data_IF_740048351214
#
_entry.id   IF_740048351214
#
_cell.length_a   1.000
_cell.length_b   1.000
_cell.length_c   1.000
_cell.angle_alpha   90.00
_cell.angle_beta   90.00
_cell.angle_gamma   90.00
#
_symmetry.space_group_name_H-M   'P 1'
#
loop_
_entity.id
_entity.type
_entity.pdbx_description
1 polymer ?
#
# COMPACT_ATOMS: atom_id res chain seq x y z
N UNK A 1 -9.77 22.95 9.86
CA UNK A 1 -8.13 22.04 8.37
C UNK A 1 -7.53 21.94 9.57
N UNK A 2 -7.00 23.04 9.93
CA UNK A 2 -5.47 22.85 10.31
C UNK A 2 -5.16 21.56 11.38
N UNK A 3 -6.67 21.53 12.58
CA UNK A 3 -6.68 20.59 13.60
C UNK A 3 -6.19 19.51 12.61
N UNK A 4 -7.34 19.19 11.61
CA UNK A 4 -7.18 17.83 11.11
C UNK A 4 -5.76 17.52 10.17
N UNK A 5 -5.41 18.54 9.55
CA UNK A 5 -3.53 18.11 9.33
C UNK A 5 -3.02 17.60 10.03
N UNK A 6 -2.83 18.44 11.53
CA UNK A 6 -1.99 18.31 12.40
C UNK A 6 -2.08 17.15 13.41
N UNK A 7 -3.64 16.32 13.27
CA UNK A 7 -4.32 14.70 13.52
C UNK A 7 -3.02 13.66 12.57
N UNK A 8 -3.75 14.14 11.07
CA UNK A 8 -2.63 13.22 10.33
C UNK A 8 -0.71 13.16 10.79
N UNK A 9 -0.74 14.39 11.19
CA UNK A 9 1.15 14.36 11.40
C UNK A 9 1.29 13.76 12.73
N UNK A 10 0.61 13.76 13.73
CA UNK A 10 0.15 13.10 14.95
C UNK A 10 0.25 11.56 15.05
N UNK A 11 -0.88 11.01 14.00
CA UNK A 11 -0.94 9.75 13.71
C UNK A 11 0.70 9.37 12.87
N UNK A 12 1.44 10.04 11.99
CA UNK A 12 2.39 9.75 11.98
C UNK A 12 4.08 10.60 12.65
N UNK A 13 4.06 10.59 13.49
CA UNK A 13 4.77 11.37 14.63
C UNK A 13 5.78 10.50 15.37
N UNK A 14 5.28 9.08 15.09
CA UNK A 14 6.15 7.84 15.32
C UNK A 14 6.69 7.33 14.36
N UNK A 15 6.48 7.85 13.25
CA UNK A 15 7.14 7.00 11.75
C UNK A 15 8.29 6.50 11.34
N UNK A 16 9.39 6.83 12.62
CA UNK A 16 11.02 6.33 12.31
C UNK A 16 10.41 4.60 12.82
N UNK A 17 9.78 4.73 14.00
CA UNK A 17 9.46 3.35 15.07
C UNK A 17 8.24 2.30 13.72
N UNK A 18 7.63 3.25 13.17
CA UNK A 18 6.87 2.17 12.33
C UNK A 18 7.57 1.94 10.66
N UNK A 19 8.19 2.96 10.31
CA UNK A 19 9.10 2.47 9.01
C UNK A 19 9.85 1.24 9.24
N UNK A 20 10.59 1.11 11.01
CA UNK A 20 11.28 0.46 11.35
C UNK A 20 10.96 -1.26 11.11
N UNK A 21 9.96 -1.22 11.85
CA UNK A 21 8.75 -2.71 11.92
C UNK A 21 8.51 -3.00 10.68
N UNK A 22 8.04 -1.91 9.83
CA UNK A 22 7.54 -2.33 8.83
C UNK A 22 8.63 -2.96 7.45
N UNK A 23 9.55 -1.83 7.24
CA UNK A 23 11.30 -2.24 7.04
C UNK A 23 11.86 -3.71 7.11
N UNK A 24 11.54 -4.35 9.00
CA UNK A 24 12.14 -5.37 8.91
C UNK A 24 11.18 -6.38 8.49
N UNK A 25 10.07 -6.72 8.22
CA UNK A 25 9.61 -7.49 7.32
C UNK A 25 9.87 -8.12 5.87
N UNK A 26 10.34 -7.23 4.95
CA UNK A 26 11.23 -7.66 3.45
C UNK A 26 12.30 -7.87 4.03
N UNK A 27 13.37 -7.55 5.25
CA UNK A 27 14.55 -8.32 5.51
C UNK A 27 14.76 -9.59 6.17
N UNK A 28 13.43 -10.11 6.79
CA UNK A 28 13.26 -11.08 6.91
C UNK A 28 12.76 -12.51 6.08
N UNK A 29 12.04 -11.67 5.45
CA UNK A 29 11.60 -12.67 3.85
C UNK A 29 12.94 -13.28 3.11
N UNK A 30 13.57 -11.80 2.59
CA UNK A 30 15.00 -12.45 1.80
C UNK A 30 15.98 -13.09 2.70
N UNK A 31 16.19 -12.72 4.23
CA UNK A 31 16.92 -13.76 5.04
C UNK A 31 16.17 -15.45 4.85
N UNK A 32 15.26 -15.79 4.48
CA UNK A 32 14.39 -16.89 4.39
C UNK A 32 14.75 -17.34 2.68
N UNK A 33 14.70 -16.86 1.83
CA UNK A 33 15.07 -16.75 0.27
C UNK A 33 16.85 -16.96 0.20
N UNK A 34 17.65 -16.48 1.27
CA UNK A 34 19.02 -16.67 0.82
C UNK A 34 19.33 -18.59 1.50
N UNK A 35 18.60 -18.13 2.63
CA UNK A 35 18.36 -19.57 3.72
C UNK A 35 18.43 -20.93 2.69
N UNK A 36 17.54 -21.50 2.11
CA UNK A 36 16.84 -21.74 1.27
C UNK A 36 17.65 -22.01 -0.02
N UNK A 37 18.17 -21.08 -0.47
CA UNK A 37 19.05 -21.01 -2.00
C UNK A 37 20.54 -21.21 -1.88
N UNK A 38 20.76 -21.47 -0.31
CA UNK A 38 22.31 -21.81 0.20
C UNK A 38 21.94 -23.47 0.71
N UNK A 39 20.95 -23.45 1.03
CA UNK A 39 20.82 -25.09 1.46
C UNK A 39 21.14 -25.33 2.56
N UNK A 40 21.18 -24.32 3.37
CA UNK A 40 20.89 -24.52 4.91
C UNK A 40 20.13 -24.90 5.48
N UNK A 41 20.15 -25.12 7.26
CA UNK A 41 19.35 -26.36 7.88
C UNK A 41 18.10 -25.55 7.68
N UNK A 42 17.07 -26.70 8.03
CA UNK A 42 15.56 -26.34 8.02
C UNK A 42 15.16 -25.54 9.34
N UNK A 43 15.99 -26.19 10.16
CA UNK A 43 16.18 -25.18 11.56
C UNK A 43 16.03 -23.49 11.51
N UNK A 44 16.93 -23.76 10.46
CA UNK A 44 17.27 -21.80 9.97
C UNK A 44 16.24 -21.50 8.95
N UNK A 45 15.34 -22.20 7.68
CA UNK A 45 14.37 -21.66 7.34
C UNK A 45 12.89 -21.39 8.30
N UNK A 46 12.85 -22.51 9.71
CA UNK A 46 11.83 -22.58 10.40
C UNK A 46 11.66 -21.20 11.39
N UNK A 47 13.43 -20.82 11.55
CA UNK A 47 13.12 -19.19 12.30
C UNK A 47 12.57 -18.20 11.01
N UNK A 48 13.66 -18.29 10.04
CA UNK A 48 13.34 -17.31 8.95
C UNK A 48 11.75 -16.89 8.77
N UNK A 49 11.13 -17.84 8.49
CA UNK A 49 9.57 -18.24 8.50
C UNK A 49 8.84 -17.38 9.05
N UNK A 50 9.13 -18.02 10.88
CA UNK A 50 8.37 -16.95 12.07
C UNK A 50 8.46 -15.72 12.22
N UNK A 51 9.73 -15.11 11.58
CA UNK A 51 10.46 -13.55 11.68
C UNK A 51 9.22 -12.90 10.24
N UNK A 52 9.31 -14.13 8.98
CA UNK A 52 8.56 -13.32 7.47
C UNK A 52 6.74 -13.22 7.95
N UNK A 53 5.88 -14.30 8.71
CA UNK A 53 5.05 -14.35 9.00
C UNK A 53 4.83 -12.99 10.03
N UNK A 54 5.70 -12.37 10.67
CA UNK A 54 5.27 -11.38 11.79
C UNK A 54 5.40 -10.12 10.99
N UNK A 55 6.41 -10.10 9.80
CA UNK A 55 6.86 -9.20 9.00
C UNK A 55 5.82 -8.86 8.52
N UNK A 56 4.83 -10.03 7.84
CA UNK A 56 3.83 -9.87 6.90
C UNK A 56 2.30 -9.23 8.11
N UNK A 57 2.17 -9.43 9.10
CA UNK A 57 1.66 -8.71 10.08
C UNK A 57 2.06 -7.09 10.39
N UNK A 58 3.44 -7.02 10.36
CA UNK A 58 3.75 -5.31 10.37
C UNK A 58 3.66 -4.34 9.15
N UNK A 59 3.76 -4.99 7.92
CA UNK A 59 3.45 -4.53 6.35
C UNK A 59 1.67 -3.94 6.74
N UNK A 60 1.02 -4.96 6.97
CA UNK A 60 -0.52 -4.54 6.98
C UNK A 60 -0.90 -3.35 7.80
N UNK A 61 -0.10 -3.46 9.31
CA UNK A 61 0.02 -2.32 9.70
C UNK A 61 -0.08 -1.07 9.25
N UNK A 62 1.49 -0.94 8.87
CA UNK A 62 1.91 0.18 8.29
C UNK A 62 1.03 0.61 6.82
N UNK A 63 0.87 -0.44 5.90
CA UNK A 63 -0.64 0.43 4.97
C UNK A 63 -2.03 0.44 5.79
N UNK A 64 -2.31 0.21 7.22
CA UNK A 64 -3.21 0.71 7.91
C UNK A 64 -3.06 2.38 8.25
N UNK A 65 -1.59 2.75 8.66
CA UNK A 65 -1.17 3.71 9.09
C UNK A 65 -0.99 4.97 7.51
N UNK A 66 -0.68 4.08 6.36
CA UNK A 66 -0.51 4.89 5.32
C UNK A 66 -2.04 5.52 4.63
N UNK A 67 -2.69 4.59 5.11
CA UNK A 67 -4.22 4.86 4.41
C UNK A 67 -5.00 5.65 5.39
N UNK A 68 -4.76 5.79 6.69
CA UNK A 68 -5.35 5.97 8.00
C UNK A 68 -5.15 7.53 7.66
N UNK A 69 -3.29 7.91 7.64
CA UNK A 69 -2.95 9.62 7.26
C UNK A 69 -3.26 10.03 6.17
N UNK A 70 -3.21 9.02 5.13
CA UNK A 70 -3.84 9.80 3.75
C UNK A 70 -5.03 10.22 3.87
N UNK A 71 -6.09 9.25 4.88
CA UNK A 71 -7.46 10.40 4.28
C UNK A 71 -7.65 11.26 5.69
N UNK A 72 -6.63 11.48 6.65
CA UNK A 72 -7.05 12.60 7.63
C UNK A 72 -6.40 14.32 6.74
N UNK A 73 -5.11 13.61 6.34
CA UNK A 73 -4.59 14.63 4.96
C UNK A 73 -4.82 15.07 3.77
N UNK A 74 -5.63 14.39 3.01
CA UNK A 74 -6.79 14.68 2.39
C UNK A 74 -8.09 15.23 2.21
N UNK A 75 -8.89 14.98 3.18
CA UNK A 75 -9.58 15.88 3.54
C UNK A 75 -9.28 17.59 4.21
N UNK A 76 -8.17 17.36 4.94
CA UNK A 76 -7.80 18.73 5.10
C UNK A 76 -7.04 19.69 3.69
N UNK A 77 -5.97 19.12 2.87
CA UNK A 77 -6.13 19.50 1.77
C UNK A 77 -7.47 20.00 1.28
N UNK A 78 -8.51 19.27 1.05
CA UNK A 78 -9.76 19.35 0.52
C UNK A 78 -10.48 20.79 1.04
N UNK A 79 -10.55 20.63 2.02
CA UNK A 79 -10.72 21.98 2.66
C UNK A 79 -10.05 23.14 2.04
N UNK A 80 -8.81 22.93 2.36
CA UNK A 80 -7.84 23.98 1.82
C UNK A 80 -7.79 24.31 0.47
N UNK A 81 -8.09 23.80 -0.72
CA UNK A 81 -8.75 23.79 -1.93
C UNK A 81 -9.69 24.05 -2.35
N UNK A 82 -11.43 24.29 -1.36
CA UNK A 82 -11.79 24.77 -1.40
C UNK A 82 -12.18 26.54 -1.24
N UNK A 83 -11.10 26.78 0.32
CA UNK A 83 -10.97 28.00 0.10
C UNK A 83 -9.96 28.83 -0.82
N UNK A 84 -9.07 28.23 -1.20
CA UNK A 84 -7.90 28.83 -2.34
C UNK A 84 -8.56 29.07 -3.58
N UNK A 85 -9.57 27.86 -4.00
CA UNK A 85 -10.47 28.26 -5.14
C UNK A 85 -11.48 28.70 -5.16
N UNK A 86 -11.68 29.54 -3.97
CA UNK A 86 -12.71 30.46 -3.99
C UNK A 86 -14.31 30.11 -4.17
N UNK A 87 -14.09 29.34 -3.80
CA UNK A 87 -15.65 28.10 -3.58
C UNK A 87 -16.53 28.44 -1.94
N UNK A 88 -17.07 29.04 -2.14
CA UNK A 88 -18.17 29.42 -1.25
C UNK A 88 -18.94 28.38 -0.15
N UNK A 89 -19.44 27.42 -0.79
CA UNK A 89 -20.15 26.16 -0.57
C UNK A 89 -19.85 25.27 -1.46
N UNK A 90 -19.14 24.09 -0.79
CA UNK A 90 -19.78 22.49 -1.64
C UNK A 90 -20.64 21.77 -1.38
N UNK A 91 -21.86 22.53 -2.20
CA UNK A 91 -23.08 21.56 -2.04
C UNK A 91 -23.19 20.25 -2.95
N UNK A 92 -23.45 18.95 -2.34
CA UNK A 92 -23.41 17.73 -2.87
C UNK A 92 -24.31 17.56 -3.49
N UNK A 93 -25.35 18.29 -3.36
CA UNK A 93 -27.26 18.09 -4.38
C UNK A 93 -26.98 18.83 -5.36
N UNK A 94 -25.84 19.38 -6.02
CA UNK A 94 -25.61 20.84 -7.23
C UNK A 94 -25.12 19.42 -8.61
N UNK A 95 -25.82 19.62 -9.72
CA UNK A 95 -25.17 18.46 -10.51
C UNK A 95 -23.67 18.61 -10.43
N UNK A 96 -23.17 19.68 -10.82
CA UNK A 96 -21.62 19.68 -10.80
C UNK A 96 -20.54 18.75 -9.86
N UNK A 97 -21.29 18.82 -8.71
CA UNK A 97 -20.06 18.37 -7.44
C UNK A 97 -20.56 16.62 -7.45
N UNK A 98 -21.92 16.74 -7.97
CA UNK A 98 -22.44 15.12 -7.85
C UNK A 98 -21.79 14.17 -8.82
N UNK A 99 -21.86 14.83 -10.16
CA UNK A 99 -21.08 14.10 -11.24
C UNK A 99 -19.91 13.85 -10.71
N UNK A 100 -18.89 15.17 -10.36
CA UNK A 100 -17.31 14.60 -9.87
C UNK A 100 -17.42 13.89 -8.50
N UNK A 101 -18.80 13.99 -7.88
CA UNK A 101 -18.30 12.51 -6.74
C UNK A 101 -18.42 11.45 -7.52
N UNK A 102 -19.63 10.74 -8.17
CA UNK A 102 -19.54 9.39 -8.88
C UNK A 102 -18.20 9.29 -9.64
N UNK A 103 -18.39 10.19 -10.29
CA UNK A 103 -16.84 9.81 -11.05
C UNK A 103 -15.58 9.87 -10.02
N UNK A 104 -14.90 10.43 -9.19
CA UNK A 104 -14.35 10.24 -8.01
C UNK A 104 -13.94 9.00 -7.77
N UNK A 105 -15.67 8.49 -7.09
CA UNK A 105 -15.38 7.13 -6.25
C UNK A 105 -15.10 5.85 -7.25
N UNK A 106 -14.87 6.62 -8.66
CA UNK A 106 -14.77 5.62 -9.49
C UNK A 106 -13.25 5.02 -9.54
N UNK A 107 -12.47 6.31 -9.53
CA UNK A 107 -11.14 6.40 -9.89
C UNK A 107 -10.71 5.22 -9.57
N UNK A 108 -10.70 4.56 -7.98
CA UNK A 108 -9.85 3.64 -7.28
C UNK A 108 -10.23 2.41 -7.99
N UNK A 109 -10.86 2.27 -8.24
CA UNK A 109 -11.63 0.99 -9.32
C UNK A 109 -10.82 0.80 -10.82
N UNK A 110 -10.90 2.10 -11.16
CA UNK A 110 -10.43 1.97 -12.53
C UNK A 110 -8.93 1.68 -12.36
N UNK A 111 -7.95 2.24 -11.62
CA UNK A 111 -6.82 2.48 -10.97
C UNK A 111 -6.38 0.94 -11.03
N UNK A 112 -7.28 0.54 -9.89
CA UNK A 112 -6.90 -1.20 -8.99
C UNK A 112 -7.55 -2.09 -10.65
N UNK A 113 -8.32 -1.63 -11.77
CA UNK A 113 -8.14 -2.45 -12.55
C UNK A 113 -6.89 -2.83 -13.45
N UNK A 114 -6.89 -1.36 -13.98
CA UNK A 114 -5.51 -1.52 -15.05
C UNK A 114 -3.94 -1.99 -13.70
N UNK A 115 -3.34 -1.85 -12.28
CA UNK A 115 -2.52 -2.77 -12.00
C UNK A 115 -2.63 -4.06 -11.94
N UNK A 116 -3.97 -4.52 -11.53
CA UNK A 116 -4.48 -5.82 -11.49
C UNK A 116 -4.26 -6.66 -12.72
N UNK A 117 -4.73 -6.07 -14.00
CA UNK A 117 -4.28 -6.33 -15.33
C UNK A 117 -2.55 -6.13 -16.07
N UNK A 118 -1.87 -5.44 -15.41
CA UNK A 118 -0.76 -5.29 -15.46
C UNK A 118 0.21 -6.70 -14.92
N UNK A 119 -0.16 -6.83 -13.64
CA UNK A 119 0.26 -7.51 -13.05
C UNK A 119 -0.18 -9.39 -13.13
N UNK A 120 -1.09 -9.25 -13.67
CA UNK A 120 -1.90 -10.54 -14.48
C UNK A 120 -1.10 -11.20 -15.39
N UNK A 121 -1.10 -10.03 -16.43
CA UNK A 121 -0.05 -9.62 -17.58
C UNK A 121 1.33 -10.77 -18.10
N UNK A 122 1.58 -9.90 -16.77
CA UNK A 122 3.15 -10.31 -16.36
C UNK A 122 3.32 -11.79 -15.90
N UNK A 123 2.83 -11.87 -14.91
CA UNK A 123 2.50 -13.22 -14.53
C UNK A 123 2.13 -14.47 -15.53
N UNK A 124 1.30 -14.49 -16.82
CA UNK A 124 1.41 -14.77 -17.33
C UNK A 124 2.77 -15.46 -17.89
N UNK A 125 3.35 -14.41 -18.23
CA UNK A 125 4.75 -14.53 -19.04
C UNK A 125 4.99 -15.18 -18.09
N UNK A 126 5.88 -14.55 -16.64
CA UNK A 126 6.49 -15.60 -15.69
C UNK A 126 6.43 -16.97 -15.85
N UNK A 127 4.49 -17.55 -15.49
CA UNK A 127 4.88 -18.97 -15.89
C UNK A 127 5.05 -19.66 -16.90
N UNK A 128 4.35 -18.62 -18.31
CA UNK A 128 5.08 -19.84 -19.59
C UNK A 128 6.69 -19.66 -19.33
N UNK A 129 7.74 -18.93 -18.91
CA UNK A 129 9.07 -18.52 -18.95
C UNK A 129 9.24 -19.70 -17.91
N UNK A 130 9.00 -19.88 -16.61
CA UNK A 130 9.61 -21.03 -15.27
C UNK A 130 9.41 -22.56 -16.15
N UNK A 131 8.49 -22.73 -16.93
CA UNK A 131 7.50 -24.18 -17.36
C UNK A 131 8.51 -24.00 -18.59
N UNK A 132 8.89 -23.26 -19.37
CA UNK A 132 9.88 -23.34 -20.58
C UNK A 132 11.22 -24.09 -19.49
N UNK A 133 11.72 -23.14 -19.10
CA UNK A 133 13.17 -23.75 -17.81
C UNK A 133 12.74 -24.94 -17.67
N UNK A 134 11.82 -25.37 -17.17
CA UNK A 134 11.74 -26.52 -16.10
C UNK A 134 11.63 -27.97 -17.14
N UNK A 135 11.01 -27.28 -18.61
CA UNK A 135 10.75 -28.29 -19.61
C UNK A 135 11.86 -28.53 -20.39
N UNK A 136 13.26 -27.82 -20.52
CA UNK A 136 14.04 -28.07 -21.46
C UNK A 136 15.52 -27.73 -21.33
N UNK A 137 16.02 -27.40 -19.99
CA UNK A 137 16.85 -27.10 -18.95
C UNK A 137 17.18 -28.47 -18.15
#
# INVERSE_FOLDING_TARGET
MYGVAVAALGMLSTIAIGLAIDAYGPISDNAGGIAEMAGMSHRIRERTDALDAAGNTTAAIGKGFAIGSAALVSLALFGAFVSRAGVTTVDVLTPKVFIGLIVGAMLPYWFSAMTMKSVGSAALKMVEEVRRQFNTI
#
